data_IF_710686603033
#
_entry.id   IF_710686603033
#
_cell.length_a   1.000
_cell.length_b   1.000
_cell.length_c   1.000
_cell.angle_alpha   90.00
_cell.angle_beta   90.00
_cell.angle_gamma   90.00
#
_symmetry.space_group_name_H-M   'P 1'
#
loop_
_entity.id
_entity.type
_entity.pdbx_description
1 polymer ?
#
# COMPACT_ATOMS: atom_id res chain seq x y z
N UNK A 1 49.35 -65.09 57.56
CA UNK A 1 47.60 -64.66 57.32
C UNK A 1 47.67 -63.50 58.32
N UNK A 2 47.71 -62.40 59.17
CA UNK A 2 47.22 -61.43 60.07
C UNK A 2 47.67 -60.06 59.18
N UNK A 3 49.20 -60.02 58.71
CA UNK A 3 49.60 -59.35 58.07
C UNK A 3 48.56 -58.84 56.83
N UNK A 4 48.36 -60.06 55.67
CA UNK A 4 47.55 -59.93 54.49
C UNK A 4 46.05 -59.45 54.44
N UNK A 5 45.54 -59.95 55.52
CA UNK A 5 44.34 -59.50 56.02
C UNK A 5 44.40 -57.87 55.94
N UNK A 6 44.87 -57.72 57.37
CA UNK A 6 45.30 -56.13 56.94
C UNK A 6 45.53 -54.70 55.99
N UNK A 7 46.57 -55.74 55.25
CA UNK A 7 46.34 -54.80 54.07
C UNK A 7 45.60 -54.97 52.79
N UNK A 8 44.74 -55.77 52.88
CA UNK A 8 43.61 -56.21 51.81
C UNK A 8 42.58 -55.40 52.31
N UNK A 9 42.62 -54.89 53.90
CA UNK A 9 40.99 -54.15 54.50
C UNK A 9 41.36 -52.52 53.98
N UNK A 10 43.11 -52.65 54.33
CA UNK A 10 43.19 -51.39 53.80
C UNK A 10 42.96 -50.51 52.62
N UNK A 11 43.01 -51.64 51.47
CA UNK A 11 43.13 -51.57 50.29
C UNK A 11 41.65 -51.27 49.51
N UNK A 12 40.68 -52.00 50.51
CA UNK A 12 39.35 -51.73 50.25
C UNK A 12 38.41 -50.49 51.11
N UNK A 13 39.20 -49.67 51.87
CA UNK A 13 38.58 -48.88 52.51
C UNK A 13 39.14 -47.67 51.59
N UNK A 14 40.92 -47.71 51.18
CA UNK A 14 40.89 -46.64 49.86
C UNK A 14 40.24 -46.32 48.58
N UNK A 15 39.96 -48.11 48.11
CA UNK A 15 38.72 -48.12 47.25
C UNK A 15 37.52 -47.00 47.46
N UNK A 16 36.96 -47.35 48.69
CA UNK A 16 35.50 -47.42 48.78
C UNK A 16 35.71 -45.79 49.23
N UNK A 17 36.49 -44.94 49.48
CA UNK A 17 36.99 -43.43 50.08
C UNK A 17 37.40 -42.65 48.80
N UNK A 18 37.92 -43.50 47.84
CA UNK A 18 38.22 -42.66 46.41
C UNK A 18 36.93 -43.09 45.37
N UNK A 19 35.88 -43.85 45.78
CA UNK A 19 34.83 -43.88 44.96
C UNK A 19 33.88 -42.67 45.58
N UNK A 20 33.33 -42.36 47.18
CA UNK A 20 32.73 -41.52 47.81
C UNK A 20 33.32 -40.09 47.17
N UNK A 21 34.92 -39.91 47.56
CA UNK A 21 35.12 -38.73 46.78
C UNK A 21 35.33 -38.39 45.39
N UNK A 22 35.20 -39.38 44.23
CA UNK A 22 35.23 -39.04 42.90
C UNK A 22 33.04 -38.80 42.63
N UNK A 23 32.56 -39.46 43.65
CA UNK A 23 30.86 -38.82 43.33
C UNK A 23 30.60 -37.66 44.24
N UNK A 24 31.36 -37.73 45.04
CA UNK A 24 30.87 -36.31 45.97
C UNK A 24 31.76 -35.21 44.75
N UNK A 25 32.63 -35.40 44.35
CA UNK A 25 33.20 -34.31 43.32
C UNK A 25 32.45 -33.94 42.17
N UNK A 26 31.91 -35.28 41.26
CA UNK A 26 30.64 -35.11 40.44
C UNK A 26 29.62 -34.95 40.42
N UNK A 27 29.11 -34.90 41.80
CA UNK A 27 27.48 -34.77 42.65
C UNK A 27 27.61 -32.63 42.63
N UNK A 28 28.74 -32.39 42.95
CA UNK A 28 29.17 -31.05 43.07
C UNK A 28 29.11 -29.96 41.57
N UNK A 29 30.03 -30.95 40.71
CA UNK A 29 29.78 -30.37 39.67
C UNK A 29 28.74 -30.41 38.86
N UNK A 30 27.66 -31.35 39.00
CA UNK A 30 26.31 -31.53 38.21
C UNK A 30 25.69 -30.47 38.94
N UNK A 31 25.66 -30.25 40.42
CA UNK A 31 24.98 -29.21 40.89
C UNK A 31 24.91 -27.76 40.33
N UNK A 32 26.28 -27.71 40.21
CA UNK A 32 26.76 -26.18 39.33
C UNK A 32 26.52 -26.31 37.93
N UNK A 33 26.60 -27.31 37.24
CA UNK A 33 25.93 -27.06 35.75
C UNK A 33 24.42 -27.22 35.76
N UNK A 34 23.72 -27.67 36.60
CA UNK A 34 22.51 -28.02 36.71
C UNK A 34 21.72 -26.46 36.95
N UNK A 35 22.49 -25.78 38.03
CA UNK A 35 22.31 -24.14 38.51
C UNK A 35 22.46 -23.38 37.37
N UNK A 36 23.74 -23.84 36.57
CA UNK A 36 24.05 -22.78 35.82
C UNK A 36 22.78 -22.90 34.77
N UNK A 37 22.44 -23.76 34.31
CA UNK A 37 21.68 -24.53 33.04
C UNK A 37 19.80 -23.30 33.13
N UNK A 38 19.53 -23.95 34.55
CA UNK A 38 18.46 -23.28 35.11
C UNK A 38 18.53 -21.55 35.16
N UNK A 39 19.19 -21.44 35.46
CA UNK A 39 19.60 -19.58 35.13
C UNK A 39 19.68 -19.15 34.01
N UNK A 40 20.25 -19.93 33.16
CA UNK A 40 20.41 -20.14 31.42
C UNK A 40 19.03 -20.05 30.77
N UNK A 41 18.23 -21.03 31.13
CA UNK A 41 17.18 -20.91 30.86
C UNK A 41 16.09 -19.79 31.13
N UNK A 42 16.02 -19.52 32.67
CA UNK A 42 15.24 -18.18 32.71
C UNK A 42 15.65 -17.24 32.39
N UNK A 43 16.75 -17.16 31.94
CA UNK A 43 17.21 -15.49 31.42
C UNK A 43 16.41 -15.65 29.59
N UNK A 44 17.33 -16.62 28.97
CA UNK A 44 16.25 -17.07 27.67
C UNK A 44 14.98 -16.74 27.48
N UNK A 45 14.32 -17.45 28.42
CA UNK A 45 13.11 -17.52 28.82
C UNK A 45 12.31 -16.02 28.86
N UNK A 46 12.87 -15.23 30.03
CA UNK A 46 12.49 -13.69 29.70
C UNK A 46 12.50 -12.64 28.32
N UNK A 47 14.13 -13.59 28.13
CA UNK A 47 14.54 -12.83 26.46
C UNK A 47 13.19 -12.92 25.47
N UNK A 48 13.39 -14.08 24.89
CA UNK A 48 12.13 -14.74 24.56
C UNK A 48 11.04 -14.21 24.46
N UNK A 49 10.27 -13.97 25.51
CA UNK A 49 8.99 -13.07 25.65
C UNK A 49 9.02 -11.83 25.85
N UNK A 50 9.91 -11.18 26.13
CA UNK A 50 9.95 -9.42 25.34
C UNK A 50 10.24 -9.53 24.44
N UNK A 51 10.44 -10.57 23.40
CA UNK A 51 10.93 -10.52 21.92
C UNK A 51 9.46 -10.71 21.20
N UNK A 52 9.47 -11.82 21.55
CA UNK A 52 7.55 -12.39 20.90
C UNK A 52 6.87 -10.69 21.27
N UNK A 53 6.93 -10.29 22.54
CA UNK A 53 5.79 -9.39 22.43
C UNK A 53 6.09 -8.15 21.83
N UNK A 54 7.67 -7.61 21.05
CA UNK A 54 7.89 -6.83 20.40
C UNK A 54 7.01 -7.20 18.67
N UNK A 55 7.64 -8.56 18.55
CA UNK A 55 6.76 -9.31 17.14
C UNK A 55 5.38 -8.95 17.05
N UNK A 56 4.48 -9.41 18.22
CA UNK A 56 3.55 -8.85 18.50
C UNK A 56 2.77 -7.65 18.21
N UNK A 57 3.72 -6.53 19.08
CA UNK A 57 2.87 -5.63 18.82
C UNK A 57 3.27 -4.78 17.11
N UNK A 58 4.39 -5.45 16.69
CA UNK A 58 5.12 -4.90 14.81
C UNK A 58 4.04 -5.62 14.37
N UNK A 59 3.31 -6.67 14.15
CA UNK A 59 2.45 -7.37 13.99
C UNK A 59 1.32 -6.98 13.84
N UNK A 60 0.14 -6.40 14.77
CA UNK A 60 -0.58 -5.45 15.03
C UNK A 60 -0.46 -4.27 14.71
N UNK A 61 0.49 -3.49 14.78
CA UNK A 61 0.93 -2.19 13.82
C UNK A 61 0.70 -2.20 12.52
N UNK A 62 1.47 -3.55 12.07
CA UNK A 62 1.62 -3.76 10.48
C UNK A 62 0.42 -4.20 9.88
N UNK A 63 -0.78 -4.41 10.53
CA UNK A 63 -2.09 -5.04 9.83
C UNK A 63 -2.97 -3.61 10.14
N UNK A 64 -2.84 -2.72 10.97
CA UNK A 64 -3.11 -1.71 11.21
C UNK A 64 -3.16 -1.00 10.16
N UNK A 65 -1.63 -0.81 9.93
CA UNK A 65 -1.40 0.14 8.36
C UNK A 65 -1.84 -0.31 7.02
N UNK A 66 -1.78 -1.69 6.92
CA UNK A 66 -2.26 -2.57 5.88
C UNK A 66 -4.27 -2.19 5.62
N UNK A 67 -4.68 -2.58 7.13
CA UNK A 67 -5.84 -1.67 6.78
C UNK A 67 -6.40 -0.69 6.13
N UNK A 68 -5.32 0.36 6.72
CA UNK A 68 -5.31 1.75 6.62
C UNK A 68 -5.18 2.21 5.14
N UNK A 69 -4.55 0.94 4.28
CA UNK A 69 -4.12 1.45 3.35
C UNK A 69 -5.01 0.85 2.06
N UNK A 70 -5.40 -0.45 2.64
CA UNK A 70 -6.62 -0.59 1.58
C UNK A 70 -7.82 0.09 2.23
N UNK A 71 -7.84 0.47 2.95
CA UNK A 71 -9.17 1.64 3.34
C UNK A 71 -9.37 2.89 2.27
N UNK A 72 -7.75 3.44 1.66
CA UNK A 72 -7.45 4.57 1.46
C UNK A 72 -7.35 3.93 -0.75
N UNK A 73 -7.41 2.18 -0.75
CA UNK A 73 -7.70 2.24 -2.04
C UNK A 73 -8.75 2.12 -2.57
N UNK A 74 -9.27 1.12 -1.32
CA UNK A 74 -10.67 1.71 -1.91
C UNK A 74 -11.84 2.68 -2.15
N UNK A 75 -11.04 3.81 -1.00
CA UNK A 75 -11.85 5.14 -1.63
C UNK A 75 -11.49 5.48 -3.14
N UNK A 76 -10.29 5.51 -3.60
CA UNK A 76 -8.99 5.12 -4.48
C UNK A 76 -10.03 5.15 -5.86
N UNK A 77 -10.10 4.08 -5.51
CA UNK A 77 -10.92 3.08 -6.66
C UNK A 77 -12.47 3.28 -6.96
N UNK A 78 -13.07 3.29 -5.57
CA UNK A 78 -14.74 3.44 -5.81
C UNK A 78 -15.54 5.10 -6.13
N UNK A 79 -14.85 5.88 -5.68
CA UNK A 79 -15.60 7.23 -6.35
C UNK A 79 -15.36 7.80 -7.31
N UNK A 80 -13.45 7.57 -7.65
CA UNK A 80 -13.34 7.88 -9.02
C UNK A 80 -14.27 7.35 -10.23
N UNK A 81 -14.25 6.23 -10.09
CA UNK A 81 -15.08 4.79 -11.10
C UNK A 81 -16.05 5.13 -11.56
N UNK A 82 -16.63 5.51 -10.27
CA UNK A 82 -18.30 6.00 -10.71
C UNK A 82 -18.33 7.19 -11.43
N UNK A 83 -17.49 8.35 -11.50
CA UNK A 83 -17.81 9.72 -11.43
C UNK A 83 -17.15 9.32 -13.02
N UNK A 84 -15.93 9.11 -13.06
CA UNK A 84 -15.64 8.57 -14.49
C UNK A 84 -16.65 7.72 -15.42
N UNK A 85 -17.44 6.54 -15.14
CA UNK A 85 -18.18 6.04 -15.89
C UNK A 85 -19.37 7.07 -16.00
N UNK A 86 -19.73 8.25 -15.73
CA UNK A 86 -20.83 8.87 -15.49
C UNK A 86 -20.01 9.99 -16.73
N UNK A 87 -18.73 10.80 -16.66
CA UNK A 87 -18.45 11.37 -17.14
C UNK A 87 -18.35 10.85 -18.81
N UNK A 88 -17.84 9.41 -18.99
CA UNK A 88 -17.70 8.60 -20.28
C UNK A 88 -18.70 8.63 -21.10
N UNK A 89 -19.98 8.54 -20.50
CA UNK A 89 -21.63 8.28 -20.98
C UNK A 89 -21.86 9.46 -21.11
N UNK A 90 -22.23 10.71 -20.17
CA UNK A 90 -21.90 12.13 -21.15
C UNK A 90 -21.28 12.42 -22.52
N UNK A 91 -20.26 12.22 -22.22
CA UNK A 91 -19.29 12.44 -23.39
C UNK A 91 -19.97 11.94 -24.52
N UNK A 92 -19.90 10.91 -24.42
CA UNK A 92 -20.67 9.74 -25.73
C UNK A 92 -22.03 10.51 -25.67
N UNK A 93 -23.08 10.70 -25.05
CA UNK A 93 -24.09 11.04 -25.73
C UNK A 93 -24.29 12.75 -26.48
N UNK A 94 -22.66 13.31 -25.74
CA UNK A 94 -22.67 14.59 -26.38
C UNK A 94 -21.83 14.18 -27.81
N UNK A 95 -21.48 13.50 -27.62
CA UNK A 95 -20.73 13.11 -29.29
C UNK A 95 -21.69 12.93 -30.36
N UNK A 96 -22.50 12.00 -29.94
CA UNK A 96 -23.46 11.77 -30.46
C UNK A 96 -24.56 13.02 -31.17
N UNK A 97 -25.15 13.67 -29.60
CA UNK A 97 -25.79 14.79 -29.99
C UNK A 97 -24.83 15.79 -31.26
N UNK A 98 -23.33 15.88 -31.18
CA UNK A 98 -22.73 16.94 -31.90
C UNK A 98 -23.19 16.58 -33.49
N UNK A 99 -23.08 14.94 -33.88
CA UNK A 99 -22.74 14.52 -35.16
C UNK A 99 -24.26 14.58 -35.34
N UNK A 100 -25.54 14.64 -34.77
CA UNK A 100 -26.73 14.46 -35.20
C UNK A 100 -27.00 15.88 -35.92
N UNK A 101 -26.65 17.15 -34.95
CA UNK A 101 -26.55 18.37 -34.95
C UNK A 101 -25.92 19.00 -36.22
N UNK A 102 -24.96 18.71 -36.63
CA UNK A 102 -23.77 18.63 -37.43
C UNK A 102 -24.34 18.28 -39.13
N UNK A 103 -24.88 16.84 -39.27
CA UNK A 103 -25.63 16.12 -39.98
C UNK A 103 -26.87 17.39 -40.53
N UNK A 104 -27.83 18.19 -39.75
CA UNK A 104 -28.89 18.48 -39.83
C UNK A 104 -28.52 19.84 -40.52
N UNK A 105 -27.75 20.30 -40.03
CA UNK A 105 -26.85 21.73 -40.24
C UNK A 105 -26.36 21.63 -42.15
N UNK A 106 -25.85 20.33 -41.90
CA UNK A 106 -25.33 20.11 -43.36
C UNK A 106 -26.36 19.85 -44.64
N UNK A 107 -27.69 19.57 -44.20
CA UNK A 107 -28.86 18.62 -45.06
C UNK A 107 -29.28 20.13 -44.96
N UNK A 108 -29.60 21.35 -44.56
CA UNK A 108 -30.94 22.10 -44.24
C UNK A 108 -29.66 23.29 -45.32
N UNK A 109 -28.28 23.13 -45.12
CA UNK A 109 -27.29 24.43 -46.05
C UNK A 109 -27.71 23.73 -47.22
N UNK A 110 -27.51 22.22 -47.80
CA UNK A 110 -27.65 22.09 -49.25
C UNK A 110 -28.60 21.76 -50.31
N UNK A 111 -29.71 21.52 -48.81
CA UNK A 111 -31.56 22.11 -49.55
C UNK A 111 -31.64 23.16 -50.02
N UNK A 112 -30.99 24.67 -49.37
CA UNK A 112 -30.85 25.93 -49.17
C UNK A 112 -29.76 26.32 -50.72
N UNK A 113 -28.67 25.38 -51.01
CA UNK A 113 -28.01 25.87 -51.80
C UNK A 113 -28.60 24.81 -53.11
N UNK A 114 -29.44 24.04 -53.06
CA UNK A 114 -30.04 23.19 -54.08
C UNK A 114 -30.96 24.49 -54.65
N UNK A 115 -32.16 24.90 -53.79
CA UNK A 115 -32.67 25.97 -54.40
C UNK A 115 -32.55 27.15 -55.01
N UNK A 116 -31.46 27.88 -54.57
CA UNK A 116 -30.70 28.41 -54.90
C UNK A 116 -30.13 28.34 -56.56
N UNK A 117 -29.49 26.91 -56.91
CA UNK A 117 -28.98 26.84 -57.96
C UNK A 117 -29.68 26.46 -58.94
N UNK A 118 -31.33 25.78 -58.60
CA UNK A 118 -32.56 25.51 -59.37
C UNK A 118 -33.01 26.88 -59.94
N UNK A 119 -32.63 27.85 -59.05
CA UNK A 119 -32.95 29.62 -59.67
C UNK A 119 -34.29 29.99 -59.27
N UNK A 120 -34.84 29.30 -58.64
CA UNK A 120 -36.20 29.23 -57.36
C UNK A 120 -36.51 30.36 -56.64
N UNK A 121 -37.40 31.45 -56.54
CA UNK A 121 -37.33 32.99 -55.92
C UNK A 121 -38.93 32.69 -56.12
N UNK A 122 -40.13 31.91 -56.25
CA UNK A 122 -41.32 31.95 -55.88
C UNK A 122 -41.46 32.11 -53.80
N UNK A 123 -42.49 32.62 -54.06
CA UNK A 123 -42.94 32.81 -52.67
C UNK A 123 -42.49 31.89 -51.55
N UNK A 124 -42.83 31.04 -51.98
CA UNK A 124 -43.14 29.45 -51.11
C UNK A 124 -41.44 28.95 -50.70
N UNK A 125 -40.66 28.88 -52.31
CA UNK A 125 -39.12 28.58 -51.78
C UNK A 125 -38.48 29.74 -50.94
N UNK A 126 -39.17 30.80 -50.92
CA UNK A 126 -38.17 31.87 -49.79
C UNK A 126 -38.57 31.54 -48.48
N UNK A 127 -39.92 31.44 -48.22
CA UNK A 127 -40.51 30.38 -47.27
C UNK A 127 -39.91 29.43 -46.75
N UNK A 128 -39.63 28.25 -47.76
CA UNK A 128 -38.33 27.46 -47.18
C UNK A 128 -37.43 27.48 -47.46
N UNK A 129 -36.86 28.45 -47.15
CA UNK A 129 -35.57 28.62 -47.12
C UNK A 129 -35.52 29.37 -45.61
N UNK A 130 -36.25 30.40 -45.53
CA UNK A 130 -36.46 30.40 -44.25
C UNK A 130 -36.66 29.40 -43.34
N UNK A 131 -37.52 28.66 -43.13
CA UNK A 131 -37.67 26.99 -42.22
C UNK A 131 -36.37 26.86 -42.44
N UNK A 132 -35.59 26.38 -43.39
CA UNK A 132 -34.35 26.03 -43.03
C UNK A 132 -33.14 26.30 -42.80
N UNK A 133 -33.08 27.67 -42.99
CA UNK A 133 -32.62 28.88 -42.26
C UNK A 133 -32.78 28.68 -40.53
N UNK A 134 -34.22 28.33 -39.99
CA UNK A 134 -34.23 28.28 -38.67
C UNK A 134 -34.31 26.80 -38.33
N UNK A 135 -33.62 25.45 -39.22
CA UNK A 135 -33.53 24.52 -38.68
C UNK A 135 -31.96 24.65 -38.22
N UNK A 136 -30.97 25.55 -39.04
CA UNK A 136 -29.53 25.46 -38.74
C UNK A 136 -29.22 26.30 -37.42
N UNK A 137 -30.51 27.79 -37.21
CA UNK A 137 -30.42 28.25 -36.04
C UNK A 137 -30.19 26.83 -34.15
N UNK A 138 -31.73 26.40 -34.86
CA UNK A 138 -32.17 25.47 -34.19
C UNK A 138 -30.75 24.20 -33.64
N UNK A 139 -30.33 24.01 -34.42
CA UNK A 139 -29.49 22.89 -34.43
C UNK A 139 -28.19 23.53 -34.32
N UNK A 140 -27.76 24.57 -34.12
CA UNK A 140 -26.74 25.68 -33.50
C UNK A 140 -26.82 25.78 -31.94
N UNK A 141 -28.07 25.98 -31.71
CA UNK A 141 -28.45 26.44 -30.29
C UNK A 141 -28.19 25.23 -29.39
N UNK A 142 -28.77 23.90 -30.42
CA UNK A 142 -28.27 22.38 -29.34
C UNK A 142 -26.54 22.37 -29.24
N UNK A 143 -26.07 22.44 -30.17
CA UNK A 143 -24.87 21.99 -30.46
C UNK A 143 -24.02 23.37 -29.12
N UNK A 144 -24.45 24.15 -29.25
CA UNK A 144 -23.98 25.01 -27.75
C UNK A 144 -24.04 24.41 -26.58
N UNK A 145 -25.51 24.12 -26.25
CA UNK A 145 -25.62 23.58 -24.79
C UNK A 145 -25.10 22.14 -24.66
N UNK A 146 -25.08 21.28 -25.65
CA UNK A 146 -23.45 20.36 -25.61
C UNK A 146 -22.16 20.59 -25.86
N UNK A 147 -21.49 21.93 -25.96
CA UNK A 147 -20.35 21.92 -26.03
C UNK A 147 -20.36 22.45 -24.39
N UNK A 148 -21.35 22.97 -23.93
CA UNK A 148 -21.33 23.28 -22.46
C UNK A 148 -21.13 21.84 -21.73
N UNK A 149 -21.95 20.98 -22.15
CA UNK A 149 -21.99 19.90 -21.29
C UNK A 149 -20.40 19.01 -21.10
N UNK A 150 -19.91 19.30 -22.54
CA UNK A 150 -18.04 19.08 -22.50
C UNK A 150 -17.47 19.02 -21.79
N UNK A 151 -17.53 21.06 -21.42
CA UNK A 151 -16.59 21.55 -20.17
C UNK A 151 -16.95 21.01 -19.12
N UNK A 152 -18.17 20.78 -18.68
CA UNK A 152 -18.68 20.68 -17.37
C UNK A 152 -18.12 18.86 -16.96
N UNK A 153 -18.31 17.57 -17.96
CA UNK A 153 -17.55 16.65 -17.99
C UNK A 153 -15.83 16.85 -17.89
N UNK A 154 -15.08 17.34 -18.48
CA UNK A 154 -14.00 17.60 -18.53
C UNK A 154 -13.51 18.22 -16.95
N UNK A 155 -14.05 19.17 -16.57
CA UNK A 155 -14.46 20.16 -15.43
C UNK A 155 -14.05 18.72 -14.12
N UNK A 156 -15.27 17.81 -14.42
CA UNK A 156 -15.21 16.72 -13.52
C UNK A 156 -14.02 15.55 -13.31
N UNK A 157 -13.60 15.52 -14.73
CA UNK A 157 -12.11 14.22 -15.14
C UNK A 157 -11.40 15.43 -14.37
N UNK A 158 -10.92 16.76 -14.49
CA UNK A 158 -9.66 17.19 -13.74
C UNK A 158 -10.04 17.01 -12.17
N UNK A 159 -11.28 17.27 -11.90
CA UNK A 159 -11.15 16.98 -10.30
C UNK A 159 -11.03 15.65 -9.82
N UNK A 160 -11.51 14.86 -10.57
CA UNK A 160 -10.79 13.08 -9.96
C UNK A 160 -9.33 13.23 -10.31
N UNK A 161 -8.67 13.83 -11.17
CA UNK A 161 -7.26 13.93 -11.62
C UNK A 161 -6.97 14.29 -9.89
N UNK A 162 -7.24 15.82 -10.09
CA UNK A 162 -6.68 16.41 -8.51
C UNK A 162 -6.58 15.80 -7.62
N UNK A 163 -8.06 14.65 -7.21
CA UNK A 163 -8.03 14.14 -6.15
C UNK A 163 -6.94 13.10 -5.91
N UNK A 164 -7.14 12.58 -7.07
CA UNK A 164 -5.30 11.18 -7.31
C UNK A 164 -4.53 11.58 -7.25
N UNK A 165 -3.89 12.95 -7.49
CA UNK A 165 -2.76 13.97 -7.58
C UNK A 165 -2.43 14.02 -5.90
N UNK A 166 -3.16 14.57 -5.47
CA UNK A 166 -3.79 14.93 -4.00
C UNK A 166 -2.81 14.05 -3.36
N UNK A 167 -3.81 12.59 -3.57
CA UNK A 167 -3.18 11.27 -2.53
C UNK A 167 -1.95 11.03 -2.64
N UNK A 168 -1.40 11.16 -4.50
CA UNK A 168 0.30 10.66 -4.35
C UNK A 168 0.85 11.37 -3.45
N UNK A 169 0.58 12.51 -3.36
CA UNK A 169 1.35 13.51 -2.69
C UNK A 169 1.84 13.60 -1.18
N UNK A 170 0.45 13.10 -0.79
CA UNK A 170 0.27 12.36 0.93
C UNK A 170 0.94 11.10 1.45
N UNK A 171 1.75 10.86 0.75
CA UNK A 171 3.05 9.84 0.99
C UNK A 171 4.50 11.14 2.00
N UNK A 172 3.94 10.65 3.65
CA UNK A 172 4.97 11.83 4.25
C UNK A 172 6.17 10.57 4.01
N UNK A 173 7.12 10.54 3.35
CA UNK A 173 8.80 9.93 3.32
C UNK A 173 8.60 9.28 4.97
N UNK A 174 8.65 7.79 4.63
CA UNK A 174 8.95 7.30 6.01
C UNK A 174 9.32 7.69 7.01
N UNK A 175 9.06 8.82 8.22
CA UNK A 175 10.09 9.25 8.94
C UNK A 175 10.81 8.10 9.61
N UNK A 176 12.49 8.94 9.12
CA UNK A 176 13.54 8.45 9.26
C UNK A 176 13.88 7.04 10.31
N UNK A 177 13.16 5.83 10.22
CA UNK A 177 13.20 4.97 11.39
C UNK A 177 14.09 5.15 12.47
N UNK A 178 14.14 5.39 13.60
CA UNK A 178 14.71 6.16 15.01
C UNK A 178 15.86 5.12 14.52
N UNK A 179 17.14 5.55 14.51
CA UNK A 179 18.32 4.97 14.52
C UNK A 179 18.73 3.86 15.60
N UNK A 180 18.11 3.02 15.70
CA UNK A 180 18.63 2.11 16.57
C UNK A 180 20.02 2.28 16.46
N UNK A 181 20.79 2.56 17.97
CA UNK A 181 22.24 2.55 17.86
C UNK A 181 22.74 1.07 17.72
N UNK A 182 23.11 0.95 16.23
CA UNK A 182 24.19 0.18 15.77
C UNK A 182 25.11 -0.46 16.34
N UNK A 183 25.58 -1.29 17.07
CA UNK A 183 26.68 -1.01 18.03
C UNK A 183 28.03 -0.03 17.56
N UNK A 184 28.53 0.57 18.45
CA UNK A 184 29.78 0.93 18.56
C UNK A 184 30.89 -0.31 17.61
N UNK A 185 31.39 0.46 16.67
CA UNK A 185 32.22 -0.28 15.84
C UNK A 185 33.70 -0.17 17.23
N UNK A 186 33.45 -0.77 17.86
CA UNK A 186 34.92 -1.22 18.49
C UNK A 186 36.06 -1.50 18.21
N UNK A 187 36.34 -0.23 17.68
CA UNK A 187 37.45 0.33 16.69
C UNK A 187 38.98 -0.28 17.20
N UNK A 188 39.82 -0.56 16.78
CA UNK A 188 41.09 -1.53 17.55
C UNK A 188 41.81 -0.91 18.50
N UNK A 189 41.65 0.79 18.53
CA UNK A 189 41.78 1.14 19.81
C UNK A 189 41.43 1.45 21.03
N UNK A 190 40.14 0.89 20.90
CA UNK A 190 39.12 0.36 22.08
C UNK A 190 39.82 -1.06 22.55
N UNK A 191 40.40 -1.81 21.84
CA UNK A 191 40.67 -3.45 22.37
C UNK A 191 42.35 -2.90 23.04
N UNK A 192 43.08 -1.73 22.36
CA UNK A 192 44.51 -2.13 22.94
C UNK A 192 44.47 -1.00 24.22
N UNK A 193 43.47 -0.33 24.76
CA UNK A 193 43.26 0.05 26.37
C UNK A 193 42.46 -0.60 27.01
N UNK A 194 41.96 -1.85 26.62
CA UNK A 194 41.65 -2.82 27.83
C UNK A 194 42.90 -3.69 28.13
N UNK A 195 44.24 -3.40 27.53
CA UNK A 195 45.42 -4.65 27.46
C UNK A 195 46.86 -3.90 27.98
N UNK A 196 46.63 -2.19 28.40
CA UNK A 196 47.35 -1.80 29.21
C UNK A 196 47.25 -1.55 30.77
#
# INVERSE_FOLDING_TARGET
MAAEASISQTGNRLDEQVRAAVRAELSGSLDELRRFVDRRIAELSTEIHATVQLVDYSETNLSGQLAGIHDQITQIVAMPAAAARNSGMELEAVVQATEVAANQIMEAAEAIGGWLREGRRDPESVEAVARKLNTIFEACTFQDLTGQRIRRAIEHLQHVEAMLAGLMQTHPEAAPASRTPTGAELGQGDIDTLFA
#
